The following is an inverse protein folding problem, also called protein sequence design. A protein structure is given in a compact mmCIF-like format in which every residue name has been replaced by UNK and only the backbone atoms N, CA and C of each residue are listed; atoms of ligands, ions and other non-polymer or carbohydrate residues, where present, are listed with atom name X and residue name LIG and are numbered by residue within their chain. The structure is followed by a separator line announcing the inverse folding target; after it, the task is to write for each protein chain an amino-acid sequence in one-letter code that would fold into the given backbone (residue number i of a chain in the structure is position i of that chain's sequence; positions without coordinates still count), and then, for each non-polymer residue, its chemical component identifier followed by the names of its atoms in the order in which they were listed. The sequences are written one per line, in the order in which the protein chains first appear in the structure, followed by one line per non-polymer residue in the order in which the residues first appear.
data_IF_450787192978
#
_entry.id   IF_450787192978
#
_cell.length_a   1.000
_cell.length_b   1.000
_cell.length_c   1.000
_cell.angle_alpha   90.00
_cell.angle_beta   90.00
_cell.angle_gamma   90.00
#
_symmetry.space_group_name_H-M   'P 1'
#
loop_
_entity.id
_entity.type
_entity.pdbx_description
1 polymer ?
#
# COMPACT_ATOMS: atom_id res chain seq x y z
N UNK A 1 -4.06 -4.02 11.48
CA UNK A 1 -3.88 -2.99 10.81
C UNK A 1 -4.67 -3.17 9.43
N UNK A 2 -5.88 -2.20 8.68
CA UNK A 2 -6.73 -2.59 7.50
C UNK A 2 -6.94 -1.02 7.01
N UNK A 3 -5.95 -1.54 5.63
CA UNK A 3 -6.59 -0.38 4.41
C UNK A 3 -7.14 -0.93 3.75
N UNK A 4 -7.56 -0.17 2.40
CA UNK A 4 -7.72 -0.48 0.76
C UNK A 4 -7.37 -1.50 0.28
N UNK A 5 -6.39 -2.10 0.61
CA UNK A 5 -5.40 -2.44 -0.15
C UNK A 5 -5.38 -4.44 0.05
N UNK A 6 -5.55 -4.90 -1.00
CA UNK A 6 -5.84 -6.51 -1.14
C UNK A 6 -4.82 -7.42 0.71
N UNK A 7 -3.70 -6.69 1.10
CA UNK A 7 -2.81 -7.20 1.62
C UNK A 7 -3.23 -7.60 2.95
N UNK A 8 -4.05 -6.29 3.35
CA UNK A 8 -4.35 -5.86 5.10
C UNK A 8 -6.02 -6.62 4.84
N UNK A 9 -6.32 -6.60 3.79
CA UNK A 9 -7.83 -6.94 3.93
C UNK A 9 -7.78 -8.92 3.89
N UNK A 10 -6.54 -9.64 3.18
CA UNK A 10 -6.83 -10.52 3.33
C UNK A 10 -6.23 -11.05 4.84
N UNK A 11 -5.31 -10.28 5.06
CA UNK A 11 -5.15 -10.70 6.63
C UNK A 11 -6.07 -10.39 7.57
N UNK A 12 -6.95 -9.36 7.54
CA UNK A 12 -7.68 -9.24 8.64
C UNK A 12 -9.18 -10.45 8.62
N UNK A 13 -9.16 -10.71 7.14
CA UNK A 13 -10.43 -11.77 7.06
C UNK A 13 -9.70 -13.29 7.48
N UNK A 14 -8.46 -13.62 7.26
CA UNK A 14 -8.23 -14.70 7.80
C UNK A 14 -8.07 -14.43 9.42
N UNK A 15 -7.50 -13.82 9.96
CA UNK A 15 -7.61 -13.77 11.27
C UNK A 15 -9.25 -13.53 11.71
N UNK A 16 -9.76 -13.14 11.17
CA UNK A 16 -11.66 -13.09 11.39
C UNK A 16 -12.29 -14.43 11.90
N UNK A 17 -11.56 -15.09 10.66
CA UNK A 17 -12.38 -16.66 10.85
C UNK A 17 -11.78 -17.35 12.15
N UNK A 18 -10.60 -17.60 12.67
CA UNK A 18 -9.69 -17.99 13.57
C UNK A 18 -10.13 -17.46 15.14
N UNK A 19 -9.74 -16.06 15.02
CA UNK A 19 -9.82 -15.29 16.47
C UNK A 19 -11.29 -14.47 17.04
N UNK A 20 -12.09 -14.91 17.56
CA UNK A 20 -12.72 -14.30 18.32
C UNK A 20 -12.34 -12.82 18.74
N UNK A 21 -13.44 -11.50 18.69
CA UNK A 21 -13.23 -10.12 18.97
C UNK A 21 -12.03 -9.79 18.17
N UNK A 22 -11.72 -9.88 17.41
CA UNK A 22 -10.42 -9.25 16.29
C UNK A 22 -10.77 -7.81 16.06
N UNK A 23 -10.31 -6.74 16.08
CA UNK A 23 -10.51 -5.75 15.74
C UNK A 23 -9.52 -5.23 14.21
N UNK A 24 -10.40 -4.41 13.56
CA UNK A 24 -9.50 -3.39 12.50
C UNK A 24 -9.69 -2.33 12.94
N UNK A 25 -7.97 -1.78 12.61
CA UNK A 25 -7.53 -0.17 12.86
C UNK A 25 -7.35 0.17 11.36
N UNK A 26 -7.84 1.51 11.22
CA UNK A 26 -7.39 2.19 10.08
C UNK A 26 -7.36 3.60 10.72
N UNK A 27 -6.84 4.69 9.10
CA UNK A 27 -6.40 5.56 9.48
C UNK A 27 -6.51 6.25 8.28
N UNK A 28 -7.11 7.62 8.04
CA UNK A 28 -7.31 8.17 6.90
C UNK A 28 -7.09 9.47 7.26
N UNK A 29 -7.25 10.37 5.98
CA UNK A 29 -6.97 11.94 6.17
C UNK A 29 -8.37 12.58 6.07
N UNK A 30 -8.00 14.20 6.68
CA UNK A 30 -9.68 14.56 6.86
C UNK A 30 -9.68 14.95 5.51
N UNK A 31 -8.80 15.09 4.27
CA UNK A 31 -9.41 15.45 3.08
C UNK A 31 -9.57 14.11 2.13
N UNK A 32 -11.41 13.77 2.31
CA UNK A 32 -12.13 13.05 1.66
C UNK A 32 -10.90 12.13 0.46
N UNK A 33 -10.77 13.08 -0.39
CA UNK A 33 -10.28 12.67 -1.89
C UNK A 33 -8.40 11.33 -1.21
N UNK A 34 -8.44 11.59 -0.30
CA UNK A 34 -7.00 11.39 0.00
C UNK A 34 -7.11 10.36 1.00
N UNK A 35 -8.50 9.76 1.46
CA UNK A 35 -8.95 9.13 2.51
C UNK A 35 -9.44 7.24 2.14
N UNK A 36 -8.83 6.31 2.42
CA UNK A 36 -9.14 5.09 1.99
C UNK A 36 -9.88 4.64 3.26
N UNK A 37 -10.30 5.24 4.41
CA UNK A 37 -11.51 4.92 5.50
C UNK A 37 -12.21 4.52 5.05
N UNK A 38 -13.78 4.93 3.97
CA UNK A 38 -14.63 4.47 3.69
C UNK A 38 -14.45 3.01 3.44
N UNK A 39 -13.52 2.26 2.09
CA UNK A 39 -13.19 1.23 1.98
C UNK A 39 -13.07 0.46 3.23
N UNK A 40 -12.02 0.88 3.78
CA UNK A 40 -11.51 -0.05 5.02
C UNK A 40 -13.05 -0.40 5.68
N UNK A 41 -13.87 0.75 6.13
CA UNK A 41 -14.52 0.63 7.15
C UNK A 41 -15.86 -0.26 6.27
N UNK A 42 -15.88 0.03 5.48
CA UNK A 42 -17.20 -1.07 4.68
C UNK A 42 -16.72 -2.36 4.55
N UNK A 43 -15.51 -2.62 3.74
CA UNK A 43 -15.01 -3.91 3.95
C UNK A 43 -15.31 -4.67 5.56
N UNK A 44 -14.85 -3.88 6.46
CA UNK A 44 -14.54 -4.71 7.98
C UNK A 44 -16.12 -4.75 8.66
N UNK A 45 -17.03 -4.00 7.79
CA UNK A 45 -18.41 -4.65 8.19
C UNK A 45 -19.36 -5.53 7.08
N UNK A 46 -18.86 -5.42 6.06
CA UNK A 46 -18.57 -6.83 5.38
C UNK A 46 -18.65 -8.21 5.89
N UNK A 47 -16.87 -8.39 6.53
CA UNK A 47 -16.99 -9.50 7.40
C UNK A 47 -16.89 -9.37 8.71
N UNK A 48 -18.21 -8.20 9.29
CA UNK A 48 -18.76 -8.53 10.63
C UNK A 48 -17.06 -8.18 11.56
N UNK A 49 -16.19 -7.36 11.43
CA UNK A 49 -15.08 -7.13 12.38
C UNK A 49 -15.55 -5.72 12.92
N UNK A 50 -15.09 -5.35 14.05
CA UNK A 50 -15.91 -4.18 14.43
C UNK A 50 -14.08 -2.94 13.68
N UNK A 51 -14.47 -1.99 13.62
CA UNK A 51 -13.07 -1.20 12.73
C UNK A 51 -13.38 0.74 13.83
N UNK A 52 -12.15 0.38 14.03
CA UNK A 52 -11.43 1.61 14.56
C UNK A 52 -10.96 2.71 13.93
N UNK A 53 -11.42 3.89 13.53
CA UNK A 53 -10.45 4.72 12.37
C UNK A 53 -10.32 5.35 13.57
N UNK A 54 -9.60 6.62 12.80
CA UNK A 54 -8.80 7.30 13.27
C UNK A 54 -8.33 8.53 12.12
N UNK A 55 -8.73 9.92 11.63
CA UNK A 55 -8.84 10.81 10.98
C UNK A 55 -7.15 11.89 11.28
N UNK A 56 -6.67 12.37 10.64
CA UNK A 56 -5.36 12.54 10.87
C UNK A 56 -5.13 14.19 9.78
N UNK A 57 -5.29 15.34 10.43
CA UNK A 57 -5.36 16.95 9.66
C UNK A 57 -4.17 16.72 9.02
N UNK A 58 -3.85 18.12 8.54
CA UNK A 58 -2.06 18.25 8.32
C UNK A 58 -1.67 18.82 9.15
N UNK A 59 -2.29 19.67 10.26
CA UNK A 59 -1.06 20.27 10.89
C UNK A 59 -0.56 18.85 11.78
N UNK A 60 -1.31 18.30 12.76
CA UNK A 60 -1.31 16.76 13.17
C UNK A 60 -0.35 15.87 12.69
N UNK A 61 0.01 15.91 11.44
CA UNK A 61 0.72 15.47 10.18
C UNK A 61 2.06 15.81 10.39
N UNK A 62 2.25 16.94 10.27
CA UNK A 62 3.39 17.87 10.90
C UNK A 62 3.81 17.99 11.96
N UNK A 63 3.10 17.93 12.62
CA UNK A 63 4.05 17.92 14.04
C UNK A 63 4.05 16.59 14.45
N UNK A 64 3.74 15.47 14.01
CA UNK A 64 4.07 13.89 14.25
C UNK A 64 5.47 13.40 13.54
N UNK A 65 4.77 14.20 12.25
CA UNK A 65 6.52 14.10 11.19
C UNK A 65 7.56 14.40 11.97
N UNK A 66 7.69 15.62 13.12
CA UNK A 66 9.02 16.01 13.83
C UNK A 66 9.34 15.05 14.59
N UNK A 67 8.00 14.66 15.46
CA UNK A 67 8.70 13.50 16.62
C UNK A 67 9.02 12.54 15.93
N UNK A 68 8.42 11.79 14.83
CA UNK A 68 8.95 10.89 14.36
C UNK A 68 10.43 10.72 13.83
N UNK A 69 11.21 12.00 13.08
CA UNK A 69 11.83 12.04 12.91
C UNK A 69 13.13 12.37 14.65
N UNK A 70 12.95 13.29 15.57
CA UNK A 70 13.39 12.59 16.33
C UNK A 70 13.55 11.20 16.78
N UNK A 71 13.35 10.45 17.05
CA UNK A 71 12.90 9.15 17.34
C UNK A 71 13.75 8.00 16.23
N UNK A 72 13.53 8.28 15.21
CA UNK A 72 14.70 7.37 14.06
C UNK A 72 16.11 7.83 13.78
N UNK A 73 16.19 9.23 14.92
CA UNK A 73 18.15 10.04 14.56
C UNK A 73 18.22 10.29 13.25
N UNK A 74 17.46 9.67 12.00
CA UNK A 74 17.84 10.27 10.82
C UNK A 74 16.41 11.26 10.06
N UNK A 75 16.67 11.70 8.91
CA UNK A 75 15.51 12.65 7.97
C UNK A 75 14.91 11.09 7.52
N UNK A 76 13.17 10.83 7.80
CA UNK A 76 12.38 10.00 6.96
C UNK A 76 12.39 10.13 5.60
N UNK A 77 12.77 9.02 5.11
CA UNK A 77 12.29 9.64 3.54
C UNK A 77 11.19 8.99 3.26
N UNK A 78 9.95 8.38 4.05
CA UNK A 78 9.37 7.24 3.73
C UNK A 78 7.89 8.42 4.43
N UNK A 79 6.63 9.09 3.77
CA UNK A 79 5.81 9.85 4.36
C UNK A 79 4.93 8.41 4.79
N UNK A 80 4.88 7.40 4.85
CA UNK A 80 3.98 6.32 5.06
C UNK A 80 4.49 5.98 6.64
N UNK A 81 4.60 6.29 7.10
CA UNK A 81 5.61 6.17 8.63
C UNK A 81 4.38 7.52 9.16
N UNK A 82 3.66 8.63 9.13
CA UNK A 82 3.39 9.60 9.80
C UNK A 82 1.86 8.65 9.86
N UNK A 83 0.93 8.02 9.07
CA UNK A 83 -0.40 7.37 9.56
C UNK A 83 -0.19 5.91 10.20
N UNK A 84 1.31 5.46 9.71
CA UNK A 84 1.65 4.35 10.98
C UNK A 84 2.07 4.55 12.07
N UNK A 85 2.22 5.67 12.81
CA UNK A 85 2.29 6.51 13.69
C UNK A 85 1.30 6.27 14.18
N UNK A 86 0.27 7.40 13.78
CA UNK A 86 -1.44 7.27 14.44
C UNK A 86 -2.24 5.73 14.58
N UNK A 87 -1.89 4.86 13.60
CA UNK A 87 -2.66 3.36 13.95
C UNK A 87 -1.96 3.01 14.80
N UNK A 88 -0.64 2.63 15.33
CA UNK A 88 0.08 2.42 16.46
C UNK A 88 -0.49 3.00 17.76
N UNK A 89 -0.43 4.40 17.58
CA UNK A 89 -0.88 5.30 19.26
C UNK A 89 -2.77 5.00 19.54
N UNK A 90 -3.27 4.56 18.39
CA UNK A 90 -4.39 4.01 18.43
C UNK A 90 -4.87 2.58 18.66
N UNK A 91 -3.86 1.83 18.13
CA UNK A 91 -4.07 0.36 18.59
C UNK A 91 -3.79 -0.17 20.01
N UNK A 92 -2.49 0.61 20.00
CA UNK A 92 -2.00 0.65 21.63
C UNK A 92 -3.19 0.87 22.83
N UNK A 93 -4.10 1.41 22.69
CA UNK A 93 -4.97 1.96 23.60
C UNK A 93 -6.03 0.61 23.89
N UNK A 94 -6.14 -0.75 22.94
CA UNK A 94 -7.15 -1.79 22.71
C UNK A 94 -6.15 -2.93 22.78
N UNK A 95 -4.96 -3.12 22.07
CA UNK A 95 -4.49 -4.20 22.21
C UNK A 95 -3.17 -4.09 22.30
N UNK A 96 -2.78 -5.51 22.28
CA UNK A 96 -0.67 -5.57 23.26
C UNK A 96 -0.02 -5.97 21.72
N UNK A 97 -0.65 -6.93 20.76
CA UNK A 97 -0.06 -7.00 19.10
C UNK A 97 -1.33 -6.58 18.10
N UNK A 98 -0.57 -6.21 16.82
CA UNK A 98 -1.16 -6.50 15.80
C UNK A 98 -0.67 -6.94 14.50
N UNK A 99 -1.35 -7.00 13.52
CA UNK A 99 -1.03 -7.84 12.58
C UNK A 99 -1.42 -6.87 11.22
N UNK A 100 -0.25 -6.72 10.21
CA UNK A 100 -0.59 -5.62 9.07
C UNK A 100 -0.08 -6.48 7.79
N UNK A 101 -0.59 -5.79 6.69
CA UNK A 101 -0.04 -6.32 5.35
C UNK A 101 1.02 -6.12 4.68
N UNK A 102 2.61 -5.66 5.57
CA UNK A 102 3.29 -5.21 5.54
C UNK A 102 4.57 -5.98 5.20
N UNK A 103 4.97 -6.28 4.11
CA UNK A 103 6.05 -7.31 3.45
C UNK A 103 5.18 -8.44 2.48
N UNK A 104 4.32 -8.33 2.45
CA UNK A 104 3.08 -8.99 1.09
C UNK A 104 3.89 -8.65 0.22
N UNK A 105 4.03 -7.09 -1.05
CA UNK A 105 4.72 -6.90 -2.15
C UNK A 105 6.45 -7.78 -2.07
N UNK A 106 6.89 -7.52 -1.30
CA UNK A 106 8.32 -8.36 -0.64
C UNK A 106 8.60 -9.36 -1.10
N UNK A 107 7.51 -10.44 -0.81
CA UNK A 107 6.85 -11.90 -0.69
C UNK A 107 6.44 -12.22 -1.95
N UNK A 108 5.42 -11.69 -2.39
CA UNK A 108 4.89 -11.91 -3.61
C UNK A 108 4.68 -10.84 -4.72
N UNK A 109 6.12 -10.33 -4.46
CA UNK A 109 6.32 -9.58 -5.62
C UNK A 109 5.33 -8.55 -6.33
N UNK A 110 4.55 -7.56 -5.49
CA UNK A 110 3.42 -6.96 -5.57
C UNK A 110 3.70 -5.12 -6.21
N UNK A 111 5.18 -5.24 -5.71
CA UNK A 111 5.77 -3.73 -6.28
C UNK A 111 5.87 -4.05 -7.84
N UNK A 112 5.26 -2.32 -8.68
CA UNK A 112 5.52 -2.40 -9.76
C UNK A 112 6.78 -2.42 -10.34
N UNK A 113 7.96 -2.02 -9.63
CA UNK A 113 9.37 -2.05 -9.89
C UNK A 113 9.71 -3.92 -10.11
N UNK A 114 9.10 -4.31 -10.00
CA UNK A 114 9.93 -6.02 -9.72
C UNK A 114 9.22 -6.36 -11.42
N UNK A 115 8.26 -6.13 -12.33
CA UNK A 115 7.74 -5.91 -13.54
C UNK A 115 8.41 -5.04 -14.32
N UNK A 116 9.45 -4.13 -14.25
CA UNK A 116 9.76 -3.42 -14.41
C UNK A 116 11.26 -4.28 -14.48
N UNK A 117 11.90 -4.93 -13.37
CA UNK A 117 13.45 -5.62 -13.44
C UNK A 117 13.03 -6.43 -14.83
N UNK A 118 11.97 -7.22 -14.57
CA UNK A 118 11.73 -8.36 -15.62
C UNK A 118 11.68 -8.52 -17.02
N UNK A 119 11.18 -7.02 -17.73
CA UNK A 119 11.21 -6.39 -18.59
C UNK A 119 12.90 -6.05 -18.79
N UNK A 120 13.31 -5.46 -18.46
CA UNK A 120 14.64 -4.87 -18.27
C UNK A 120 15.42 -6.38 -18.57
N UNK A 121 15.53 -7.10 -18.40
CA UNK A 121 16.28 -8.44 -18.40
C UNK A 121 15.87 -8.92 -19.62
N UNK A 122 14.51 -8.86 -20.27
CA UNK A 122 13.86 -9.42 -21.68
C UNK A 122 14.61 -8.53 -22.25
N UNK A 123 14.48 -7.21 -22.38
CA UNK A 123 15.31 -6.51 -23.25
C UNK A 123 16.98 -6.45 -23.27
N UNK A 124 17.74 -7.04 -22.10
CA UNK A 124 18.95 -7.54 -21.90
C UNK A 124 19.51 -8.83 -22.65
N UNK A 125 18.68 -9.72 -22.83
CA UNK A 125 18.92 -11.13 -23.39
C UNK A 125 18.29 -10.89 -25.08
N UNK A 126 17.49 -9.95 -25.48
CA UNK A 126 16.95 -10.19 -26.91
C UNK A 126 17.46 -9.33 -27.65
N UNK A 127 18.22 -7.85 -27.15
CA UNK A 127 18.42 -7.18 -28.05
C UNK A 127 20.02 -7.46 -27.44
N UNK A 128 20.84 -7.06 -28.90
CA UNK A 128 22.39 -7.69 -29.12
C UNK A 128 22.78 -6.46 -28.04
N UNK A 129 24.27 -6.82 -27.61
CA UNK A 129 25.18 -5.56 -26.61
C UNK A 129 25.51 -4.28 -27.85
N UNK A 130 25.73 -4.69 -28.88
CA UNK A 130 26.63 -3.86 -29.66
C UNK A 130 24.81 -2.95 -30.09
N UNK A 131 23.90 -3.14 -30.17
CA UNK A 131 22.58 -2.26 -30.65
C UNK A 131 22.52 -1.36 -29.47
N UNK A 132 22.43 -1.94 -27.92
CA UNK A 132 22.14 -1.74 -26.68
C UNK A 132 22.97 -0.36 -26.52
N UNK A 133 24.50 -0.69 -26.78
CA UNK A 133 25.53 0.40 -26.90
C UNK A 133 25.41 1.68 -28.16
N UNK A 134 24.83 1.47 -29.29
CA UNK A 134 24.87 2.38 -30.71
C UNK A 134 22.99 2.93 -30.06
N UNK A 135 22.38 2.33 -29.02
CA UNK A 135 20.92 3.53 -28.75
C UNK A 135 21.10 4.39 -27.80
N UNK A 136 22.54 4.14 -26.78
CA UNK A 136 23.05 5.51 -26.70
C UNK A 136 22.48 5.92 -24.98
N UNK A 137 23.22 6.23 -24.37
CA UNK A 137 22.73 6.66 -22.88
C UNK A 137 21.68 8.23 -23.06
N UNK A 138 21.38 8.55 -24.14
CA UNK A 138 20.38 9.67 -24.16
C UNK A 138 18.90 9.04 -23.84
N UNK A 139 18.75 7.93 -24.01
CA UNK A 139 17.04 7.68 -23.34
C UNK A 139 17.12 6.61 -23.07
N UNK A 140 17.25 6.10 -22.53
CA UNK A 140 16.74 4.94 -21.14
C UNK A 140 15.05 4.66 -21.09
N UNK A 141 14.65 5.76 -21.19
CA UNK A 141 12.94 6.32 -21.22
C UNK A 141 12.73 5.96 -22.48
N UNK A 142 13.58 6.40 -23.58
CA UNK A 142 12.83 5.73 -24.80
C UNK A 142 12.92 4.58 -25.24
N UNK A 143 13.79 3.79 -24.83
CA UNK A 143 13.99 2.30 -24.75
C UNK A 143 12.80 1.19 -23.91
N UNK A 144 12.25 2.16 -23.62
CA UNK A 144 10.90 1.03 -22.72
C UNK A 144 9.82 1.10 -23.80
N UNK A 145 8.84 -0.10 -23.94
CA UNK A 145 8.02 -0.42 -25.15
C UNK A 145 6.94 0.44 -24.41
N UNK A 146 6.59 1.46 -25.59
CA UNK A 146 5.90 2.41 -25.47
C UNK A 146 4.04 2.49 -24.78
N UNK A 147 3.59 1.45 -24.11
CA UNK A 147 2.98 0.96 -23.36
C UNK A 147 3.28 0.92 -21.59
N UNK A 148 4.38 1.31 -21.64
CA UNK A 148 4.67 2.04 -19.82
C UNK A 148 4.52 3.30 -20.08
N UNK A 149 3.95 4.43 -20.47
CA UNK A 149 3.29 5.59 -20.16
C UNK A 149 3.35 5.73 -18.79
N UNK A 150 4.27 7.22 -18.16
CA UNK A 150 4.16 7.80 -16.79
C UNK A 150 2.24 7.76 -16.35
N UNK A 151 1.67 7.71 -17.25
CA UNK A 151 0.45 7.87 -16.88
C UNK A 151 -0.39 6.59 -16.46
N UNK A 152 0.24 5.35 -17.12
CA UNK A 152 -0.09 4.15 -17.11
C UNK A 152 0.66 3.31 -15.17
N UNK A 153 1.75 4.10 -15.37
CA UNK A 153 2.33 3.98 -13.90
C UNK A 153 2.00 4.53 -12.66
N UNK A 154 1.40 6.13 -13.09
CA UNK A 154 0.31 6.86 -11.97
C UNK A 154 -1.07 6.43 -11.90
N UNK A 155 -1.23 5.73 -12.65
CA UNK A 155 -2.76 5.39 -12.32
C UNK A 155 -2.56 4.11 -12.00
N UNK A 156 -1.63 3.12 -11.98
CA UNK A 156 -1.91 2.07 -11.21
C UNK A 156 -1.66 2.33 -9.77
N UNK A 157 -0.77 3.56 -9.62
CA UNK A 157 -0.33 3.95 -8.16
C UNK A 157 -1.45 4.53 -7.31
N UNK A 158 -2.46 4.81 -7.73
CA UNK A 158 -3.36 5.61 -7.23
C UNK A 158 -3.88 4.13 -6.04
N UNK A 159 -4.47 4.55 -5.10
CA UNK A 159 -4.75 3.26 -3.95
C UNK A 159 -6.17 2.64 -4.82
N UNK A 160 -5.80 1.48 -5.43
CA UNK A 160 -5.96 0.89 -6.04
C UNK A 160 -7.77 0.58 -5.94
N UNK A 161 -8.55 1.34 -7.15
CA UNK A 161 -9.84 1.13 -7.01
C UNK A 161 -9.87 -0.71 -7.31
N UNK A 162 -9.60 -1.52 -6.36
CA UNK A 162 -10.42 -2.68 -6.06
C UNK A 162 -11.59 -2.84 -6.30
N UNK A 163 -12.18 -2.89 -7.67
CA UNK A 163 -13.40 -2.74 -7.79
C UNK A 163 -14.09 -3.74 -6.49
N UNK A 164 -14.83 -3.53 -6.13
CA UNK A 164 -15.49 -4.56 -4.66
C UNK A 164 -16.04 -5.98 -4.94
N UNK A 165 -16.36 -6.19 -6.97
CA UNK A 165 -16.48 -7.44 -7.34
C UNK A 165 -15.33 -8.53 -7.16
N UNK A 166 -13.96 -7.62 -7.21
CA UNK A 166 -12.46 -8.50 -7.36
C UNK A 166 -12.18 -8.81 -5.86
N UNK A 167 -12.52 -8.36 -4.57
CA UNK A 167 -12.83 -8.30 -3.35
C UNK A 167 -13.41 -9.55 -2.84
N UNK A 168 -14.81 -9.36 -3.00
CA UNK A 168 -15.72 -10.41 -3.03
C UNK A 168 -15.68 -11.74 -3.68
N UNK A 169 -15.19 -11.50 -4.99
CA UNK A 169 -14.54 -12.96 -6.03
C UNK A 169 -13.41 -13.76 -4.94
N UNK A 170 -12.51 -12.66 -4.47
CA UNK A 170 -11.15 -13.37 -4.17
C UNK A 170 -11.28 -14.17 -2.33
N UNK A 171 -12.06 -13.39 -2.03
CA UNK A 171 -12.59 -13.76 -0.38
C UNK A 171 -13.56 -14.89 -0.03
N UNK A 172 -14.71 -15.01 -1.58
CA UNK A 172 -16.18 -15.90 -1.14
C UNK A 172 -16.89 -14.71 -0.41
N UNK A 173 -16.89 -13.89 -0.16
CA UNK A 173 -17.99 -13.17 0.67
C UNK A 173 -19.21 -12.95 0.18
N UNK A 174 -20.18 -13.30 0.79
CA UNK A 174 -21.86 -12.87 -0.30
C UNK A 174 -22.02 -11.38 -0.42
#
# INVERSE_FOLDING_TARGET
FLSSGVDSSFVVNEVAKGTPHVKSFSVGYAEEKYSELPYAQEFSKEIGVPSIANKVDAEQFFEANRLIQWYLDEPMPNPAEVPLYFLAQNARKYVKVVLSGEGADELFGGYPMYCQAVHFMDYEHKVPKALRKAAGAKDAKAALPSGLSEENTISRSQPGRLQQPALKAAFGVP
#
